data_IF_893334262195
#
_entry.id   IF_893334262195
#
_cell.length_a   1.000
_cell.length_b   1.000
_cell.length_c   1.000
_cell.angle_alpha   90.00
_cell.angle_beta   90.00
_cell.angle_gamma   90.00
#
_symmetry.space_group_name_H-M   'P 1'
#
loop_
_entity.id
_entity.type
_entity.pdbx_description
1 polymer ?
#
# COMPACT_ATOMS: atom_id res chain seq x y z
N UNK A 1 -14.63 -20.71 -34.24
CA UNK A 1 -15.31 -20.76 -33.09
C UNK A 1 -14.15 -20.72 -32.40
N UNK A 2 -12.98 -21.43 -32.49
CA UNK A 2 -12.02 -21.28 -31.90
C UNK A 2 -10.80 -20.06 -31.84
N UNK A 3 -10.68 -19.19 -33.42
CA UNK A 3 -10.21 -18.19 -33.47
C UNK A 3 -10.53 -16.87 -32.67
N UNK A 4 -12.23 -16.74 -32.96
CA UNK A 4 -12.95 -15.62 -32.29
C UNK A 4 -12.71 -15.60 -30.70
N UNK A 5 -12.62 -16.89 -30.30
CA UNK A 5 -12.53 -16.80 -28.29
C UNK A 5 -10.97 -16.83 -28.26
N UNK A 6 -9.83 -16.93 -29.43
CA UNK A 6 -8.55 -16.66 -28.92
C UNK A 6 -8.37 -15.04 -28.90
N UNK A 7 -8.91 -14.68 -30.30
CA UNK A 7 -9.04 -13.10 -30.34
C UNK A 7 -9.22 -12.48 -29.17
N UNK A 8 -10.39 -12.83 -28.43
CA UNK A 8 -10.83 -12.59 -27.23
C UNK A 8 -10.53 -12.45 -25.93
N UNK A 9 -9.74 -13.49 -25.87
CA UNK A 9 -8.63 -13.41 -24.44
C UNK A 9 -7.15 -12.86 -25.23
N UNK A 10 -7.16 -12.63 -26.04
CA UNK A 10 -5.73 -11.98 -26.13
C UNK A 10 -5.84 -10.67 -26.18
N UNK A 11 -7.11 -10.15 -26.81
CA UNK A 11 -7.58 -8.86 -26.60
C UNK A 11 -7.86 -8.67 -24.87
N UNK A 12 -8.07 -9.36 -24.32
CA UNK A 12 -8.47 -9.10 -22.58
C UNK A 12 -7.21 -9.42 -21.89
N UNK A 13 -6.15 -9.82 -22.58
CA UNK A 13 -5.23 -9.96 -21.89
C UNK A 13 -4.02 -9.01 -21.92
N UNK A 14 -3.95 -8.12 -23.58
CA UNK A 14 -3.35 -6.86 -23.45
C UNK A 14 -3.77 -5.70 -22.88
N UNK A 15 -5.22 -5.89 -22.65
CA UNK A 15 -6.03 -4.77 -21.43
C UNK A 15 -5.97 -4.98 -20.67
N UNK A 16 -5.64 -6.03 -19.94
CA UNK A 16 -5.19 -6.45 -18.33
C UNK A 16 -3.69 -6.20 -18.51
N UNK A 17 -2.79 -6.82 -19.14
CA UNK A 17 -1.25 -5.92 -18.86
C UNK A 17 -0.74 -4.36 -18.65
N UNK A 18 -2.24 -3.80 -19.52
CA UNK A 18 -2.16 -2.51 -19.46
C UNK A 18 -2.72 -1.36 -18.67
N UNK A 19 -3.68 -2.06 -17.95
CA UNK A 19 -3.95 -1.76 -16.51
C UNK A 19 -3.41 -2.56 -15.25
N UNK A 20 -2.80 -3.43 -15.24
CA UNK A 20 -1.48 -3.72 -14.50
C UNK A 20 -0.42 -2.69 -14.44
N UNK A 21 0.08 -2.60 -15.91
CA UNK A 21 1.47 -1.55 -15.73
C UNK A 21 1.34 -0.29 -15.17
N UNK A 22 -0.13 0.23 -15.01
CA UNK A 22 -0.47 1.30 -14.67
C UNK A 22 -0.86 1.49 -13.28
N UNK A 23 -1.19 0.12 -12.68
CA UNK A 23 -1.11 0.51 -11.08
C UNK A 23 0.10 -0.16 -10.53
N UNK A 24 0.71 -0.39 -11.19
CA UNK A 24 1.96 -0.31 -10.75
C UNK A 24 2.55 0.76 -10.67
N UNK A 25 2.58 1.49 -11.52
CA UNK A 25 2.84 3.19 -12.02
C UNK A 25 2.74 3.75 -10.23
N UNK A 26 1.26 3.41 -10.16
CA UNK A 26 0.38 4.40 -9.10
C UNK A 26 1.20 3.97 -7.82
N UNK A 27 1.18 2.42 -7.58
CA UNK A 27 2.00 1.84 -6.23
C UNK A 27 3.20 2.46 -6.05
N UNK A 28 4.22 3.02 -7.00
CA UNK A 28 5.71 3.44 -7.15
C UNK A 28 5.65 4.59 -6.40
N UNK A 29 4.37 5.27 -7.19
CA UNK A 29 4.27 6.90 -7.01
C UNK A 29 3.54 7.15 -5.16
N UNK A 30 2.69 5.93 -5.27
CA UNK A 30 2.35 6.64 -3.94
C UNK A 30 2.97 5.89 -2.52
N UNK A 31 4.29 5.29 -2.89
CA UNK A 31 5.05 4.86 -2.20
C UNK A 31 6.01 5.89 -1.60
N UNK A 32 6.41 6.37 -2.47
CA UNK A 32 7.32 7.62 -2.97
C UNK A 32 6.82 8.69 -1.73
N UNK A 33 5.64 9.26 -1.95
CA UNK A 33 4.70 10.14 -0.96
C UNK A 33 4.54 9.17 0.74
N UNK A 34 4.56 7.59 0.70
CA UNK A 34 4.77 7.65 1.92
C UNK A 34 5.84 8.17 2.75
N UNK A 35 6.89 7.75 2.04
CA UNK A 35 8.31 8.05 2.30
C UNK A 35 8.77 9.39 2.67
N UNK A 36 8.27 10.27 2.10
CA UNK A 36 8.53 11.46 1.58
C UNK A 36 7.53 12.25 3.10
N UNK A 37 6.19 11.88 3.19
CA UNK A 37 5.07 12.20 4.42
C UNK A 37 5.92 11.47 5.60
N UNK A 38 6.38 10.11 5.94
CA UNK A 38 7.19 9.93 6.60
C UNK A 38 8.35 10.21 7.24
N UNK A 39 9.13 11.11 6.49
CA UNK A 39 10.07 11.80 6.39
C UNK A 39 9.54 13.30 7.42
N UNK A 40 8.91 13.54 7.28
CA UNK A 40 8.02 15.12 7.26
C UNK A 40 7.51 14.85 8.61
N UNK A 41 7.07 13.57 8.72
CA UNK A 41 5.90 13.11 10.14
C UNK A 41 7.29 12.98 11.53
N UNK A 42 7.92 12.59 10.88
CA UNK A 42 8.90 12.21 11.67
C UNK A 42 10.12 13.22 12.15
N UNK A 43 10.04 14.12 11.52
CA UNK A 43 10.84 15.78 11.59
C UNK A 43 10.19 16.67 12.69
N UNK A 44 8.66 16.55 11.95
CA UNK A 44 7.46 17.38 12.97
C UNK A 44 7.80 16.33 14.75
N UNK A 45 7.74 15.27 14.87
CA UNK A 45 7.88 14.49 15.79
C UNK A 45 8.94 15.15 16.62
N UNK A 46 10.39 15.70 16.12
CA UNK A 46 11.37 16.20 16.66
C UNK A 46 11.38 17.80 16.56
N UNK A 47 11.15 18.32 15.95
CA UNK A 47 11.38 19.43 15.98
C UNK A 47 10.06 20.24 15.16
N UNK A 48 8.46 20.97 15.54
CA UNK A 48 7.18 21.03 14.92
C UNK A 48 7.91 22.64 14.81
N UNK A 49 8.35 23.06 15.48
CA UNK A 49 8.81 24.72 15.43
C UNK A 49 9.23 25.19 14.04
N UNK A 50 10.43 24.47 14.28
CA UNK A 50 11.30 24.57 12.36
C UNK A 50 10.58 24.15 11.35
N UNK A 51 10.04 22.93 11.31
CA UNK A 51 8.91 22.44 10.37
C UNK A 51 7.87 23.62 9.87
N UNK A 52 6.94 23.74 10.98
CA UNK A 52 6.20 24.75 10.95
C UNK A 52 6.09 26.04 10.15
N UNK A 53 7.15 26.70 10.65
CA UNK A 53 7.85 27.90 10.26
C UNK A 53 8.17 27.71 8.92
N UNK A 54 9.17 27.13 8.52
CA UNK A 54 9.28 26.63 6.50
C UNK A 54 8.05 26.80 5.95
N UNK A 55 6.90 25.90 6.85
CA UNK A 55 5.66 25.33 5.72
C UNK A 55 4.87 26.68 6.12
N UNK A 56 5.23 27.85 6.63
CA UNK A 56 4.29 29.12 6.55
C UNK A 56 4.75 29.94 5.91
N UNK A 57 6.31 29.59 5.71
CA UNK A 57 6.93 30.27 5.09
C UNK A 57 6.10 29.55 3.43
N UNK A 58 6.12 28.87 3.02
CA UNK A 58 6.13 28.75 1.36
C UNK A 58 4.84 28.89 1.14
N UNK A 59 4.04 28.87 2.44
CA UNK A 59 2.73 28.98 2.06
C UNK A 59 2.41 30.56 1.92
N UNK A 60 2.97 31.35 2.74
CA UNK A 60 2.93 32.80 2.84
C UNK A 60 3.40 33.35 1.48
N UNK A 61 4.50 32.58 0.56
CA UNK A 61 5.06 33.17 -0.36
C UNK A 61 4.22 32.82 -1.62
N UNK A 62 3.52 31.55 -1.35
CA UNK A 62 2.79 31.14 -2.87
C UNK A 62 1.42 31.87 -3.08
N UNK A 63 0.67 31.56 -1.54
CA UNK A 63 -1.15 31.95 -1.86
C UNK A 63 -0.46 33.65 -1.52
N UNK A 64 -0.04 34.31 -1.06
CA UNK A 64 0.55 35.53 -0.67
C UNK A 64 -0.68 36.13 0.72
N UNK A 65 -1.15 34.93 1.15
CA UNK A 65 -2.00 35.77 2.42
C UNK A 65 -0.96 35.91 4.08
N UNK A 66 -1.95 35.72 4.73
CA UNK A 66 -1.48 35.93 6.00
C UNK A 66 -1.95 35.01 7.33
N UNK A 67 -2.21 33.99 6.67
CA UNK A 67 -2.71 32.77 7.16
C UNK A 67 -2.02 31.98 7.30
N UNK A 68 -1.61 31.89 8.93
CA UNK A 68 -0.37 30.98 9.69
C UNK A 68 -0.92 29.66 10.46
N UNK A 69 -0.86 28.46 10.14
CA UNK A 69 -1.09 27.06 10.52
C UNK A 69 -0.25 27.21 11.74
N UNK A 70 -1.05 26.03 12.79
CA UNK A 70 -0.15 26.30 14.21
C UNK A 70 0.28 24.86 13.86
N UNK A 71 1.42 24.26 14.43
CA UNK A 71 1.99 23.07 14.75
C UNK A 71 0.74 21.51 15.03
N UNK A 72 -0.10 21.96 15.91
CA UNK A 72 -0.97 20.97 15.97
C UNK A 72 -1.81 21.02 14.22
N UNK A 73 -2.44 21.58 13.82
CA UNK A 73 -2.69 21.71 12.45
C UNK A 73 -2.32 21.13 11.76
N UNK A 74 -1.10 21.15 11.26
CA UNK A 74 0.28 20.51 10.20
C UNK A 74 0.01 19.23 10.88
N UNK A 75 0.29 18.85 11.98
CA UNK A 75 0.75 17.27 12.07
C UNK A 75 -1.18 16.69 12.41
N UNK A 76 -2.04 17.07 12.22
CA UNK A 76 -3.32 16.68 11.98
C UNK A 76 -3.00 16.98 10.88
N UNK A 77 -2.90 17.54 9.81
CA UNK A 77 -2.89 17.11 8.37
C UNK A 77 -1.83 16.44 7.92
N UNK A 78 -1.00 16.25 8.45
CA UNK A 78 -0.16 15.19 8.01
C UNK A 78 -0.44 13.57 8.52
N UNK A 79 -0.80 13.88 9.45
CA UNK A 79 -1.63 12.22 9.87
C UNK A 79 -3.03 11.71 9.05
N UNK A 80 -3.50 12.78 8.50
CA UNK A 80 -4.83 12.40 7.62
C UNK A 80 -4.20 12.30 6.13
N UNK A 81 -2.92 12.58 5.81
CA UNK A 81 -2.57 12.79 4.40
C UNK A 81 -1.69 10.84 4.49
N UNK A 82 -0.72 10.86 5.84
CA UNK A 82 -0.76 9.35 5.55
C UNK A 82 -1.64 8.55 5.08
N UNK A 83 -2.45 8.86 6.01
CA UNK A 83 -3.83 7.76 6.15
C UNK A 83 -4.20 7.67 4.87
N UNK A 84 -4.69 8.09 4.36
CA UNK A 84 -4.81 8.61 2.59
C UNK A 84 -4.15 7.73 1.91
N UNK A 85 -2.78 8.26 1.87
CA UNK A 85 -1.77 7.88 0.90
C UNK A 85 -1.62 6.37 1.06
N UNK A 86 -1.61 6.18 2.28
CA UNK A 86 -1.82 4.75 3.02
C UNK A 86 -2.73 3.93 2.28
N UNK A 87 -4.00 4.20 2.46
CA UNK A 87 -5.14 3.53 1.85
C UNK A 87 -4.99 3.11 0.40
N UNK A 88 -4.45 4.02 -0.30
CA UNK A 88 -4.18 3.80 -1.59
C UNK A 88 -3.23 3.22 -1.63
N UNK A 89 -1.88 3.35 -1.56
CA UNK A 89 -0.88 2.47 -1.60
C UNK A 89 -1.45 0.71 -1.45
N UNK A 90 -2.35 0.60 -0.59
CA UNK A 90 -2.63 -0.23 0.19
C UNK A 90 -3.53 -1.30 -0.60
N UNK A 91 -4.61 -0.29 -1.63
CA UNK A 91 -4.74 -0.63 -2.29
C UNK A 91 -4.56 -1.44 -3.73
N UNK A 92 -3.76 -0.53 -4.32
CA UNK A 92 -2.84 -0.87 -5.06
C UNK A 92 -1.79 -1.76 -5.46
N UNK A 93 -1.40 -2.19 -3.94
CA UNK A 93 -0.43 -3.56 -4.11
C UNK A 93 -1.58 -4.52 -4.16
N UNK A 94 -2.91 -4.47 -3.13
CA UNK A 94 -3.68 -5.58 -3.43
C UNK A 94 -4.32 -6.08 -4.66
N UNK A 95 -4.34 -5.02 -5.61
CA UNK A 95 -4.85 -4.70 -6.72
C UNK A 95 -3.70 -5.52 -7.63
N UNK A 96 -2.71 -5.18 -7.40
CA UNK A 96 -1.41 -5.28 -8.63
C UNK A 96 -1.45 -6.98 -8.24
N UNK A 97 -1.10 -7.35 -7.28
CA UNK A 97 -1.21 -9.14 -6.85
C UNK A 97 -2.27 -9.84 -6.70
N UNK A 98 -3.44 -9.42 -7.23
CA UNK A 98 -4.50 -10.33 -7.86
C UNK A 98 -4.46 -10.40 -9.56
N UNK A 99 -4.34 -9.18 -10.15
CA UNK A 99 -3.95 -8.97 -11.51
C UNK A 99 -2.80 -9.60 -12.02
N UNK A 100 -1.55 -10.42 -11.37
CA UNK A 100 -0.77 -11.62 -11.49
C UNK A 100 -1.59 -12.59 -11.96
N UNK A 101 -2.11 -13.00 -10.62
CA UNK A 101 -2.92 -14.42 -10.79
C UNK A 101 -3.84 -14.25 -11.96
N UNK A 102 -4.32 -13.22 -12.17
CA UNK A 102 -5.32 -13.46 -13.29
C UNK A 102 -4.91 -13.39 -14.27
N UNK A 103 -3.69 -12.78 -14.62
CA UNK A 103 -2.99 -12.62 -15.78
C UNK A 103 -2.38 -13.92 -16.20
N UNK A 104 -1.76 -14.59 -15.56
CA UNK A 104 -1.68 -16.14 -15.11
C UNK A 104 -2.49 -16.97 -15.95
N UNK A 105 -3.70 -16.90 -15.50
CA UNK A 105 -4.69 -17.51 -15.94
C UNK A 105 -5.30 -17.55 -17.24
N UNK A 106 -4.75 -16.36 -18.08
CA UNK A 106 -5.68 -15.77 -19.04
C UNK A 106 -4.22 -16.44 -20.64
N UNK A 107 -3.13 -16.25 -19.70
CA UNK A 107 -2.06 -16.96 -20.77
C UNK A 107 -2.16 -18.03 -20.53
N UNK A 108 -2.65 -19.52 -19.49
CA UNK A 108 -3.09 -20.71 -19.73
C UNK A 108 -3.93 -20.58 -20.58
N UNK A 109 -4.85 -20.27 -20.41
CA UNK A 109 -6.16 -19.94 -21.06
C UNK A 109 -5.90 -20.17 -22.50
N UNK A 110 -4.79 -19.10 -23.19
CA UNK A 110 -4.46 -18.52 -24.39
C UNK A 110 -3.88 -19.50 -24.89
N UNK A 111 -2.87 -20.24 -24.00
CA UNK A 111 -1.98 -21.29 -24.38
C UNK A 111 -2.73 -22.70 -24.79
N UNK A 112 -3.88 -23.35 -23.99
CA UNK A 112 -4.64 -23.96 -23.87
C UNK A 112 -5.14 -24.46 -25.35
N UNK A 113 -6.03 -22.96 -25.81
CA UNK A 113 -6.43 -22.99 -27.29
C UNK A 113 -5.23 -22.54 -28.93
N UNK A 114 -4.18 -22.38 -28.03
CA UNK A 114 -3.15 -22.25 -29.18
C UNK A 114 -2.17 -24.04 -28.67
N UNK A 115 -2.34 -24.83 -28.21
CA UNK A 115 -2.44 -26.33 -28.35
C UNK A 115 -2.59 -26.92 -29.51
N UNK A 116 -3.69 -26.62 -30.70
CA UNK A 116 -3.81 -27.21 -31.44
C UNK A 116 -2.09 -26.50 -32.63
N UNK A 117 -1.58 -25.76 -32.34
CA UNK A 117 -0.73 -25.15 -32.73
C UNK A 117 0.67 -25.40 -32.12
N UNK A 118 2.09 -25.69 -32.85
CA UNK A 118 3.28 -26.05 -32.09
C UNK A 118 3.70 -25.20 -30.97
N UNK A 119 3.01 -24.47 -30.88
CA UNK A 119 3.56 -23.00 -30.22
C UNK A 119 3.05 -22.87 -28.47
N UNK A 120 2.98 -24.11 -27.52
CA UNK A 120 2.45 -24.41 -26.84
C UNK A 120 2.96 -23.12 -25.45
N UNK A 121 3.79 -22.58 -25.24
CA UNK A 121 4.21 -21.86 -24.15
C UNK A 121 5.06 -20.15 -24.60
N UNK A 122 4.31 -19.64 -25.79
CA UNK A 122 4.40 -18.82 -25.94
C UNK A 122 4.09 -17.53 -25.28
N UNK A 123 3.13 -17.97 -24.05
CA UNK A 123 2.19 -17.44 -23.30
C UNK A 123 2.48 -17.07 -22.04
N UNK A 124 3.98 -16.82 -21.51
CA UNK A 124 4.41 -17.35 -20.40
C UNK A 124 4.85 -15.66 -19.66
N UNK A 125 4.68 -14.97 -20.06
CA UNK A 125 6.01 -13.79 -19.70
C UNK A 125 5.81 -13.31 -18.20
N UNK A 126 4.02 -12.91 -18.13
CA UNK A 126 3.82 -12.53 -16.43
C UNK A 126 3.16 -13.52 -15.49
N UNK A 127 3.53 -15.08 -16.34
CA UNK A 127 3.59 -16.08 -15.11
C UNK A 127 4.66 -16.70 -14.83
N UNK A 128 4.27 -17.76 -15.60
CA UNK A 128 5.80 -18.58 -15.30
C UNK A 128 7.44 -18.48 -15.53
N UNK A 129 7.56 -17.55 -17.06
CA UNK A 129 9.01 -17.04 -17.63
C UNK A 129 8.92 -15.88 -16.35
N UNK A 130 7.71 -15.03 -15.45
CA UNK A 130 8.42 -14.03 -14.74
C UNK A 130 9.76 -14.30 -13.53
N UNK A 131 8.90 -15.39 -13.18
CA UNK A 131 9.28 -16.82 -12.18
C UNK A 131 10.81 -17.12 -12.23
N UNK A 132 10.83 -17.22 -13.26
CA UNK A 132 11.79 -18.16 -14.18
C UNK A 132 13.43 -17.51 -14.12
N UNK A 133 14.19 -18.07 -13.06
CA UNK A 133 15.36 -17.59 -12.25
C UNK A 133 15.66 -16.46 -11.59
N UNK A 134 14.59 -16.15 -10.69
CA UNK A 134 14.06 -14.82 -10.35
C UNK A 134 15.12 -14.31 -9.74
N UNK A 135 15.88 -13.41 -9.96
CA UNK A 135 17.24 -12.74 -9.15
C UNK A 135 16.79 -12.52 -8.55
N UNK A 136 17.70 -13.00 -6.97
CA UNK A 136 17.96 -13.07 -5.11
C UNK A 136 17.85 -11.68 -4.91
N UNK A 137 18.33 -10.65 -5.91
CA UNK A 137 18.22 -9.12 -5.79
C UNK A 137 17.06 -8.61 -5.45
N UNK A 138 16.05 -9.02 -6.48
CA UNK A 138 14.67 -8.58 -6.24
C UNK A 138 13.85 -8.88 -5.58
N UNK A 139 14.23 -10.58 -5.01
CA UNK A 139 13.53 -10.94 -3.74
C UNK A 139 13.43 -10.33 -2.13
N UNK A 140 14.72 -9.65 -2.51
CA UNK A 140 15.05 -8.98 -1.21
C UNK A 140 14.68 -7.66 -1.32
N UNK A 141 14.31 -6.94 -2.40
CA UNK A 141 13.45 -5.55 -3.01
C UNK A 141 12.12 -6.08 -2.56
N UNK A 142 11.49 -7.70 -3.31
CA UNK A 142 9.98 -7.69 -2.62
C UNK A 142 9.73 -7.82 -1.22
N UNK A 143 10.53 -8.43 -0.32
CA UNK A 143 10.84 -8.64 1.13
C UNK A 143 10.96 -6.83 1.75
N UNK A 144 11.76 -5.99 0.87
CA UNK A 144 11.79 -4.66 1.70
C UNK A 144 10.81 -4.14 1.79
N UNK A 145 10.02 -3.87 0.71
CA UNK A 145 8.72 -3.39 0.45
C UNK A 145 7.55 -4.17 1.01
N UNK A 146 7.44 -5.11 1.18
CA UNK A 146 6.40 -6.00 1.68
C UNK A 146 6.10 -6.03 3.07
N UNK A 147 7.68 -5.91 3.81
CA UNK A 147 7.93 -6.55 5.36
C UNK A 147 8.55 -5.05 5.59
N UNK A 148 9.88 -4.84 5.17
CA UNK A 148 10.56 -3.73 6.07
C UNK A 148 9.84 -2.22 6.13
N UNK A 149 9.63 -2.03 5.05
CA UNK A 149 9.02 -0.27 5.03
C UNK A 149 7.33 -0.36 5.77
N UNK A 150 6.89 -1.10 5.66
CA UNK A 150 5.69 -1.51 6.58
C UNK A 150 5.63 -0.98 8.29
N UNK A 151 6.69 -2.15 8.69
CA UNK A 151 7.47 -1.96 9.91
C UNK A 151 7.82 -0.59 10.68
N UNK A 152 8.89 -0.34 9.88
CA UNK A 152 9.10 1.19 9.47
C UNK A 152 8.46 2.27 9.95
N UNK A 153 7.96 2.56 9.12
CA UNK A 153 6.07 3.22 8.93
C UNK A 153 5.71 3.13 10.10
N UNK A 154 5.22 2.09 10.06
CA UNK A 154 4.56 1.83 11.56
C UNK A 154 5.17 2.05 12.92
N UNK A 155 6.72 1.89 12.96
CA UNK A 155 7.60 2.41 13.61
C UNK A 155 8.08 3.79 14.26
N UNK A 156 7.90 4.89 13.03
CA UNK A 156 8.13 6.25 12.71
C UNK A 156 6.66 6.88 13.36
N UNK A 157 5.16 6.44 12.80
CA UNK A 157 4.21 6.50 13.49
C UNK A 157 3.94 6.48 15.01
N UNK A 158 4.25 4.91 15.53
CA UNK A 158 4.25 5.15 17.25
C UNK A 158 5.17 5.90 17.41
N UNK A 159 6.83 6.43 17.27
CA UNK A 159 7.31 7.45 17.91
C UNK A 159 6.44 8.53 17.88
N UNK A 160 5.89 9.23 16.54
CA UNK A 160 5.01 10.28 16.44
C UNK A 160 4.46 10.54 17.53
N UNK A 161 3.25 9.71 17.89
CA UNK A 161 2.23 9.53 18.69
C UNK A 161 2.43 9.64 19.59
N UNK A 162 3.33 9.19 20.04
CA UNK A 162 4.17 8.95 21.87
C UNK A 162 4.36 10.27 21.75
N UNK A 163 5.27 11.01 21.34
CA UNK A 163 6.21 12.55 20.96
C UNK A 163 4.74 13.59 21.39
N UNK A 164 3.62 13.39 20.45
CA UNK A 164 2.62 14.00 20.79
C UNK A 164 1.48 14.33 22.22
N UNK A 165 1.29 13.03 22.37
CA UNK A 165 1.28 12.55 23.86
C UNK A 165 1.79 13.41 24.95
N UNK A 166 3.31 13.27 24.78
CA UNK A 166 4.20 14.04 25.83
C UNK A 166 4.07 15.34 25.37
N UNK A 167 3.75 16.18 24.36
CA UNK A 167 4.04 17.88 24.45
C UNK A 167 2.67 18.45 24.84
N UNK A 168 1.84 17.90 24.88
CA UNK A 168 0.41 18.42 25.39
C UNK A 168 -0.22 18.85 24.28
N UNK A 169 -0.72 18.40 23.16
CA UNK A 169 -1.59 19.13 22.19
C UNK A 169 -2.68 19.31 22.44
N UNK A 170 -3.76 20.09 22.36
CA UNK A 170 -5.33 20.02 22.51
C UNK A 170 -5.53 18.91 22.43
N UNK A 171 -6.36 18.70 23.40
CA UNK A 171 -7.30 17.23 23.60
C UNK A 171 -8.12 16.41 22.18
N UNK A 172 -8.67 17.30 21.56
CA UNK A 172 -9.56 16.74 20.87
C UNK A 172 -9.07 16.97 19.74
N UNK A 173 -7.92 17.27 19.29
CA UNK A 173 -6.46 16.91 18.08
C UNK A 173 -6.22 15.77 18.05
N UNK A 174 -5.46 16.18 19.67
CA UNK A 174 -5.06 14.51 20.00
C UNK A 174 -5.61 13.19 20.30
N UNK A 175 -6.69 13.29 20.71
CA UNK A 175 -7.77 12.06 20.30
C UNK A 175 -8.18 11.45 18.42
N UNK A 176 -8.50 12.68 17.96
CA UNK A 176 -8.64 12.89 16.42
C UNK A 176 -6.96 11.94 15.85
N UNK A 177 -6.10 12.73 15.94
CA UNK A 177 -4.83 12.15 15.54
C UNK A 177 -4.60 10.86 16.14
N UNK A 178 -4.62 10.12 17.18
CA UNK A 178 -5.37 8.96 17.68
C UNK A 178 -5.62 8.05 17.24
N UNK A 179 -7.00 8.39 16.89
CA UNK A 179 -7.70 7.48 16.03
C UNK A 179 -7.26 7.22 14.51
N UNK A 180 -6.87 8.17 13.91
CA UNK A 180 -6.25 8.03 12.49
C UNK A 180 -5.07 7.25 12.98
N UNK A 181 -4.18 7.23 13.91
CA UNK A 181 -2.70 6.02 13.68
C UNK A 181 -3.40 5.04 13.72
N UNK A 182 -4.85 5.07 15.13
CA UNK A 182 -5.03 3.31 15.06
C UNK A 182 -5.67 2.81 13.64
N UNK A 183 -5.94 3.29 12.81
CA UNK A 183 -7.20 3.31 11.59
C UNK A 183 -5.31 2.87 10.66
N UNK A 184 -4.35 3.59 10.40
CA UNK A 184 -2.86 3.20 10.00
C UNK A 184 -2.86 2.12 10.58
N UNK A 185 -2.80 1.72 11.34
CA UNK A 185 -1.96 0.37 12.12
C UNK A 185 -2.98 -0.53 12.20
N UNK A 186 -4.33 -0.44 11.92
CA UNK A 186 -5.13 -1.61 11.91
C UNK A 186 -4.99 -1.92 9.59
N UNK A 187 -4.90 -0.55 9.31
CA UNK A 187 -4.87 -0.96 7.69
C UNK A 187 -3.37 -1.63 7.33
N UNK A 188 -2.33 -1.41 7.82
CA UNK A 188 -1.18 -2.13 8.12
C UNK A 188 -1.02 -3.48 7.99
N UNK A 189 -1.99 -3.96 9.12
CA UNK A 189 -1.79 -5.01 10.03
C UNK A 189 -2.85 -5.85 8.72
N UNK A 190 -3.69 -5.28 8.23
CA UNK A 190 -4.66 -6.00 7.44
C UNK A 190 -3.85 -6.87 5.79
N UNK A 191 -3.28 -5.24 5.22
CA UNK A 191 -2.22 -5.31 4.59
C UNK A 191 -1.27 -6.83 4.27
N UNK A 192 -0.94 -7.06 6.02
CA UNK A 192 0.45 -7.55 5.79
C UNK A 192 -0.41 -9.15 6.15
N UNK A 193 -1.42 -9.62 6.54
CA UNK A 193 -2.32 -10.58 6.63
C UNK A 193 -2.36 -10.96 4.77
N UNK A 194 -2.92 -9.99 4.30
CA UNK A 194 -3.24 -10.40 2.97
C UNK A 194 -1.97 -10.57 2.09
N UNK A 195 -1.05 -9.88 2.20
CA UNK A 195 -0.09 -9.82 1.29
C UNK A 195 1.06 -11.32 1.93
N UNK A 196 1.30 -11.46 2.90
CA UNK A 196 2.02 -12.88 3.48
C UNK A 196 0.85 -14.00 3.80
N UNK A 197 -0.02 -14.33 2.61
CA UNK A 197 -1.29 -15.52 3.07
C UNK A 197 -0.88 -16.87 3.87
N UNK A 198 1.03 -17.22 3.55
CA UNK A 198 1.41 -18.36 4.55
C UNK A 198 2.10 -18.12 5.81
N UNK A 199 2.37 -16.67 5.88
CA UNK A 199 2.36 -16.02 7.06
C UNK A 199 1.47 -16.21 7.87
N UNK A 200 0.37 -15.65 7.62
CA UNK A 200 -1.02 -14.96 8.12
C UNK A 200 -1.29 -16.75 8.23
N UNK A 201 -1.15 -17.77 7.44
CA UNK A 201 -1.71 -19.28 8.03
C UNK A 201 -1.36 -19.71 9.89
N UNK A 202 -0.09 -19.25 9.61
CA UNK A 202 0.59 -19.18 10.56
C UNK A 202 0.14 -19.00 11.82
N UNK A 203 0.23 -17.30 11.82
CA UNK A 203 -0.46 -16.62 12.85
C UNK A 203 -1.85 -16.61 12.76
N UNK A 204 -2.91 -17.01 12.13
CA UNK A 204 -4.39 -17.71 12.26
C UNK A 204 -4.09 -18.63 13.44
N UNK A 205 -3.05 -19.46 13.43
CA UNK A 205 -2.71 -20.64 14.32
C UNK A 205 -2.58 -19.89 15.78
N UNK A 206 -2.32 -18.98 15.90
CA UNK A 206 -2.40 -18.38 17.55
C UNK A 206 -3.88 -17.83 17.56
N UNK A 207 -4.28 -18.68 18.77
CA UNK A 207 -5.99 -18.12 18.84
C UNK A 207 -6.33 -16.80 19.50
N UNK A 208 -5.25 -15.94 19.78
CA UNK A 208 -6.10 -14.45 20.35
C UNK A 208 -6.08 -13.92 18.62
N UNK A 209 -5.41 -13.94 17.76
CA UNK A 209 -4.86 -13.66 16.59
C UNK A 209 -6.23 -14.14 15.52
N UNK A 210 -6.09 -15.48 14.96
CA UNK A 210 -7.36 -15.76 14.77
C UNK A 210 -8.36 -15.43 15.01
N UNK A 211 -9.12 -15.26 16.29
CA UNK A 211 -10.36 -15.02 16.78
C UNK A 211 -10.73 -13.38 16.51
N UNK A 212 -9.60 -12.53 16.45
CA UNK A 212 -9.42 -10.85 16.36
C UNK A 212 -10.34 -10.69 14.52
N UNK A 213 -9.06 -11.70 13.85
CA UNK A 213 -9.01 -11.48 12.55
C UNK A 213 -10.48 -12.48 11.78
N UNK A 214 -10.93 -13.73 12.32
CA UNK A 214 -12.28 -13.93 11.82
C UNK A 214 -13.84 -12.60 12.68
N UNK A 215 -13.26 -11.89 13.98
CA UNK A 215 -14.43 -11.05 13.78
C UNK A 215 -14.61 -10.18 13.49
N UNK A 216 -13.35 -9.30 12.91
CA UNK A 216 -13.41 -7.97 12.14
C UNK A 216 -13.70 -8.39 10.69
N UNK A 217 -13.43 -9.90 10.25
CA UNK A 217 -14.00 -10.22 9.04
C UNK A 217 -15.05 -10.41 8.82
N UNK A 218 -16.24 -10.74 9.98
CA UNK A 218 -17.46 -10.79 9.71
C UNK A 218 -18.07 -9.53 9.81
N UNK A 219 -17.75 -8.68 10.85
CA UNK A 219 -18.31 -7.07 10.59
C UNK A 219 -17.62 -6.35 9.50
N UNK A 220 -16.39 -6.68 8.74
CA UNK A 220 -16.47 -5.54 7.27
C UNK A 220 -17.14 -6.62 6.35
N UNK A 221 -17.58 -7.40 6.02
CA UNK A 221 -18.40 -8.69 5.55
C UNK A 221 -19.67 -7.97 5.29
N UNK A 222 -20.21 -7.50 6.41
CA UNK A 222 -21.61 -7.00 6.69
C UNK A 222 -21.90 -5.69 6.34
N UNK A 223 -21.03 -4.85 5.90
CA UNK A 223 -20.86 -3.51 5.88
C UNK A 223 -21.10 -3.37 4.11
#
# INVERSE_FOLDING_TARGET
MTVEKLDTYYDHYKESISLCQTTQSHRNKSFVYLCVLEAISFLLAKNPDFICVLFNDVVKKQLETKILFSNCVLQTLVWVLIAYVLVRYVQDVLYVERQYKYLNTLEKKISLLLEETDDKNIFTREGDNYLNNYPMVLNFIDLFYKILAPILFSAINGVHIVQEWNCGITRALLIFDTVVCLAIFVITWFYFFEVHGNMAEWFKKCKPIGWMAKKLRNLLKEV
#
